data_IF_576315793693
#
_entry.id   IF_576315793693
#
_cell.length_a   1.000
_cell.length_b   1.000
_cell.length_c   1.000
_cell.angle_alpha   90.00
_cell.angle_beta   90.00
_cell.angle_gamma   90.00
#
_symmetry.space_group_name_H-M   'P 1'
#
loop_
_entity.id
_entity.type
_entity.pdbx_description
1 polymer ?
#
# COMPACT_ATOMS: atom_id res chain seq x y z
N UNK A 1 13.21 -29.15 -80.56
CA UNK A 1 12.68 -28.74 -79.11
C UNK A 1 12.57 -27.61 -78.35
N UNK A 2 11.42 -27.48 -77.87
CA UNK A 2 10.97 -28.04 -76.50
C UNK A 2 11.57 -27.10 -75.33
N UNK A 3 10.90 -26.34 -74.35
CA UNK A 3 10.83 -25.65 -73.35
C UNK A 3 11.62 -24.91 -73.43
N UNK A 4 11.48 -23.88 -72.76
CA UNK A 4 10.05 -23.43 -72.11
C UNK A 4 10.40 -22.41 -70.76
N UNK A 5 10.20 -21.30 -70.84
CA UNK A 5 9.89 -20.60 -69.75
C UNK A 5 9.51 -18.88 -69.56
N UNK A 6 8.42 -18.48 -70.01
CA UNK A 6 7.31 -17.35 -70.34
C UNK A 6 7.25 -16.78 -68.49
N UNK A 7 8.41 -15.82 -68.43
CA UNK A 7 8.26 -15.26 -66.67
C UNK A 7 6.91 -14.19 -67.17
N UNK A 8 5.75 -15.07 -66.55
CA UNK A 8 4.72 -14.12 -66.18
C UNK A 8 4.59 -13.00 -65.19
N UNK A 9 5.69 -11.65 -65.61
CA UNK A 9 5.55 -10.72 -64.26
C UNK A 9 3.94 -10.40 -64.13
N UNK A 10 3.32 -10.94 -63.29
CA UNK A 10 2.05 -10.09 -62.88
C UNK A 10 2.55 -9.10 -62.03
N UNK A 11 1.73 -8.17 -62.84
CA UNK A 11 1.63 -6.83 -61.67
C UNK A 11 1.46 -6.83 -60.60
N UNK A 12 2.05 -7.81 -59.68
CA UNK A 12 1.83 -7.25 -58.03
C UNK A 12 1.32 -6.03 -57.54
N UNK A 13 0.45 -6.15 -56.81
CA UNK A 13 0.39 -4.65 -56.19
C UNK A 13 1.23 -4.51 -55.44
N UNK A 14 1.69 -2.98 -55.44
CA UNK A 14 2.91 -1.71 -54.89
C UNK A 14 2.35 -0.81 -53.86
N UNK A 15 1.43 -1.37 -52.71
CA UNK A 15 1.31 -0.93 -51.75
C UNK A 15 2.33 0.39 -51.13
N UNK A 16 1.15 1.83 -50.50
CA UNK A 16 2.24 2.52 -49.61
C UNK A 16 3.54 1.94 -48.59
N UNK A 17 5.04 2.10 -48.35
CA UNK A 17 5.85 1.61 -47.52
C UNK A 17 5.11 2.09 -46.38
N UNK A 18 5.32 1.29 -45.38
CA UNK A 18 5.07 1.75 -43.70
C UNK A 18 6.25 2.34 -43.20
N UNK A 19 5.76 3.20 -42.20
CA UNK A 19 6.74 3.98 -41.40
C UNK A 19 8.00 3.56 -40.70
N UNK A 20 7.59 1.95 -40.66
CA UNK A 20 8.74 1.06 -40.33
C UNK A 20 10.05 0.70 -41.21
N UNK A 21 8.85 0.56 -42.50
CA UNK A 21 10.27 0.36 -43.98
C UNK A 21 10.63 1.42 -44.27
N UNK A 22 10.27 2.77 -44.61
CA UNK A 22 10.70 3.89 -45.06
C UNK A 22 11.97 4.72 -43.80
N UNK A 23 11.85 3.98 -42.42
CA UNK A 23 12.59 4.49 -41.44
C UNK A 23 13.95 3.54 -41.80
N UNK A 24 13.75 2.04 -42.13
CA UNK A 24 14.58 1.11 -42.19
C UNK A 24 15.59 1.55 -43.74
N UNK A 25 14.84 1.80 -44.70
CA UNK A 25 15.79 1.79 -45.77
C UNK A 25 16.45 3.19 -45.54
N UNK A 26 15.90 4.35 -44.74
CA UNK A 26 16.75 5.74 -44.88
C UNK A 26 17.32 6.02 -43.62
N UNK A 27 17.45 4.58 -43.02
CA UNK A 27 18.18 4.41 -41.70
C UNK A 27 18.06 5.36 -40.82
N UNK A 28 17.02 5.60 -40.37
CA UNK A 28 16.39 6.77 -39.40
C UNK A 28 15.77 6.48 -38.43
N UNK A 29 16.27 6.46 -37.21
CA UNK A 29 15.73 5.95 -36.24
C UNK A 29 14.59 6.69 -35.38
N UNK A 30 13.36 6.05 -35.03
CA UNK A 30 12.15 6.11 -34.45
C UNK A 30 12.57 7.25 -33.60
N UNK A 31 11.90 8.60 -33.67
CA UNK A 31 11.77 9.61 -32.11
C UNK A 31 11.12 8.85 -31.07
N UNK A 32 11.74 8.94 -29.97
CA UNK A 32 11.49 8.73 -28.43
C UNK A 32 11.68 9.67 -27.60
N UNK A 33 10.91 9.78 -26.97
CA UNK A 33 10.90 11.34 -25.88
C UNK A 33 11.05 10.36 -24.85
N UNK A 34 12.18 11.03 -23.75
CA UNK A 34 12.81 10.41 -23.34
C UNK A 34 12.25 10.68 -21.65
N UNK A 35 11.16 11.97 -21.52
CA UNK A 35 10.14 11.72 -20.73
C UNK A 35 8.99 11.15 -20.54
N UNK A 36 8.61 10.28 -21.78
CA UNK A 36 7.76 9.77 -22.44
C UNK A 36 7.99 7.92 -21.65
N UNK A 37 9.04 7.82 -21.60
CA UNK A 37 9.95 6.54 -20.91
C UNK A 37 9.69 6.39 -19.70
N UNK A 38 8.95 5.43 -19.14
CA UNK A 38 9.03 5.25 -17.86
C UNK A 38 10.05 4.82 -17.29
N UNK A 39 10.17 5.53 -15.87
CA UNK A 39 11.14 5.29 -14.84
C UNK A 39 11.16 4.90 -13.69
N UNK A 40 11.71 3.97 -12.67
CA UNK A 40 11.39 3.84 -11.12
C UNK A 40 11.71 5.08 -10.90
N UNK A 41 9.79 5.45 -9.79
CA UNK A 41 9.77 6.37 -9.21
C UNK A 41 10.12 5.60 -7.54
N UNK A 42 11.05 6.60 -7.09
CA UNK A 42 11.81 6.46 -5.55
C UNK A 42 11.50 7.56 -4.77
N UNK A 43 9.82 7.00 -4.00
CA UNK A 43 9.39 7.76 -3.53
C UNK A 43 9.87 7.91 -1.81
N UNK A 44 10.01 8.90 -1.45
CA UNK A 44 11.03 9.29 0.36
C UNK A 44 9.58 9.07 0.62
N UNK A 45 10.06 8.56 2.37
CA UNK A 45 8.57 8.67 3.45
C UNK A 45 8.08 9.72 3.50
N UNK A 46 7.35 9.99 3.72
CA UNK A 46 6.23 11.50 3.82
C UNK A 46 6.25 11.73 5.84
N UNK A 47 7.04 12.60 6.22
CA UNK A 47 6.95 12.43 7.28
C UNK A 47 5.94 14.14 7.35
N UNK A 48 4.83 14.28 8.15
CA UNK A 48 4.08 14.71 8.76
C UNK A 48 4.39 15.62 9.97
N UNK A 49 4.00 17.23 9.93
CA UNK A 49 4.62 18.02 11.04
C UNK A 49 3.62 17.59 12.14
N UNK A 50 3.81 17.68 13.11
CA UNK A 50 3.02 17.72 14.60
C UNK A 50 1.72 18.80 14.81
N UNK A 51 0.80 18.34 15.07
CA UNK A 51 -0.08 19.56 15.46
C UNK A 51 0.17 20.59 15.86
N UNK A 52 0.04 21.82 15.52
CA UNK A 52 0.27 23.08 16.12
C UNK A 52 -0.83 23.30 17.28
N UNK A 53 -0.77 23.74 18.14
CA UNK A 53 -2.22 24.62 19.12
C UNK A 53 -2.03 25.84 18.92
N UNK A 54 -3.11 26.83 18.62
CA UNK A 54 -2.78 27.81 18.85
C UNK A 54 -2.69 28.14 20.34
N UNK A 55 -2.34 28.98 20.20
CA UNK A 55 -2.01 29.51 22.11
C UNK A 55 -3.14 30.12 22.49
N UNK A 56 -3.97 30.67 22.06
CA UNK A 56 -5.04 31.39 22.31
C UNK A 56 -6.25 30.32 22.39
N UNK A 57 -5.74 29.36 21.87
CA UNK A 57 -7.26 27.86 21.87
C UNK A 57 -6.50 27.18 23.48
N UNK A 58 -5.20 26.33 22.87
CA UNK A 58 -4.96 26.27 24.65
C UNK A 58 -4.94 26.74 26.13
N UNK A 59 -5.04 28.29 25.84
CA UNK A 59 -5.23 28.66 27.15
C UNK A 59 -7.14 28.76 27.77
N UNK A 60 -7.67 28.40 26.50
CA UNK A 60 -9.12 28.35 26.94
C UNK A 60 -9.50 26.99 27.23
N UNK A 61 -8.25 26.09 26.86
CA UNK A 61 -8.65 24.43 27.27
C UNK A 61 -9.48 24.56 28.92
N UNK A 62 -10.16 23.08 29.47
CA UNK A 62 -9.90 23.48 30.57
C UNK A 62 -8.81 22.29 30.58
N UNK A 63 -8.54 22.35 32.64
CA UNK A 63 -6.89 22.00 33.06
C UNK A 63 -7.00 20.34 32.41
N UNK A 64 -7.89 19.56 32.04
CA UNK A 64 -7.81 18.15 31.82
C UNK A 64 -7.23 18.32 30.83
N UNK A 65 -7.57 18.51 29.60
CA UNK A 65 -7.42 18.43 28.44
C UNK A 65 -5.76 19.99 28.44
N UNK A 66 -5.96 20.34 28.82
CA UNK A 66 -4.44 21.34 28.49
C UNK A 66 -3.05 20.61 28.44
N UNK A 67 -2.36 20.52 27.04
CA UNK A 67 -1.43 20.24 26.36
C UNK A 67 -0.35 20.11 27.88
N UNK A 68 0.74 19.12 28.26
CA UNK A 68 1.71 19.52 29.12
C UNK A 68 2.87 19.63 28.74
N UNK A 69 3.29 20.38 28.07
CA UNK A 69 4.50 20.65 27.38
C UNK A 69 5.29 21.86 27.75
N UNK A 70 6.08 20.95 28.01
CA UNK A 70 7.86 21.55 28.89
C UNK A 70 8.88 22.40 27.79
N UNK A 71 8.66 23.58 27.92
CA UNK A 71 9.78 24.29 27.67
C UNK A 71 11.48 23.73 27.80
N UNK A 72 11.92 24.31 26.35
CA UNK A 72 13.35 23.80 26.57
C UNK A 72 13.93 24.93 27.96
N UNK A 73 14.82 24.03 28.36
CA UNK A 73 15.44 24.98 29.96
C UNK A 73 16.67 26.03 28.94
N UNK A 74 16.54 27.18 29.05
CA UNK A 74 17.14 28.18 28.56
C UNK A 74 19.26 27.83 29.18
N UNK A 75 18.95 27.58 30.51
CA UNK A 75 20.10 27.83 31.15
C UNK A 75 20.72 26.29 31.66
N UNK A 76 21.45 25.83 31.45
CA UNK A 76 22.48 24.50 31.97
C UNK A 76 22.33 24.56 33.51
N UNK A 77 21.44 23.57 34.30
CA UNK A 77 21.24 23.82 36.01
C UNK A 77 22.84 23.14 36.55
N UNK A 78 22.89 23.47 37.62
CA UNK A 78 23.72 22.83 38.14
C UNK A 78 24.34 21.52 38.10
N UNK A 79 23.50 20.50 38.24
CA UNK A 79 23.05 19.13 37.94
C UNK A 79 23.81 18.58 36.65
N UNK A 80 23.84 19.45 35.50
CA UNK A 80 24.38 19.25 34.39
C UNK A 80 25.70 19.84 34.12
N UNK A 81 25.97 20.87 34.78
CA UNK A 81 27.36 21.36 34.81
C UNK A 81 28.37 20.45 35.59
N UNK A 82 28.12 19.82 36.43
CA UNK A 82 28.95 18.76 37.59
C UNK A 82 28.70 17.33 36.52
N UNK A 83 28.17 17.28 35.36
CA UNK A 83 27.94 15.89 34.99
C UNK A 83 29.29 15.36 34.35
N UNK A 84 29.91 13.66 35.00
CA UNK A 84 30.79 13.61 34.44
C UNK A 84 31.01 13.11 32.90
N UNK A 85 32.17 13.46 32.19
CA UNK A 85 32.24 13.59 30.82
C UNK A 85 33.01 11.92 31.09
N UNK A 86 31.82 11.07 30.17
CA UNK A 86 31.97 9.61 29.79
C UNK A 86 33.56 9.73 28.93
N UNK A 87 34.57 8.76 29.40
CA UNK A 87 35.81 8.06 28.91
C UNK A 87 34.90 6.90 27.65
N UNK A 88 36.77 6.98 26.60
CA UNK A 88 36.56 7.20 25.35
C UNK A 88 35.60 5.32 25.26
N UNK A 89 36.13 4.69 25.75
CA UNK A 89 35.69 3.04 26.12
C UNK A 89 33.86 2.79 26.54
N UNK A 90 33.67 3.73 27.38
CA UNK A 90 32.57 4.08 27.75
C UNK A 90 31.35 4.44 26.89
N UNK A 91 32.19 5.87 25.95
CA UNK A 91 31.07 6.47 25.24
C UNK A 91 30.93 4.91 23.25
N UNK A 92 31.79 4.33 23.48
CA UNK A 92 31.82 3.75 22.66
C UNK A 92 31.21 2.24 23.24
N UNK A 93 31.10 1.70 24.83
CA UNK A 93 29.87 1.13 24.41
C UNK A 93 28.27 1.12 24.97
N UNK A 94 28.29 2.66 25.11
CA UNK A 94 26.74 3.34 25.05
C UNK A 94 26.68 3.57 23.48
N UNK A 95 27.05 3.97 22.67
CA UNK A 95 26.87 3.96 21.58
C UNK A 95 26.61 2.37 20.70
N UNK A 96 27.04 1.60 20.72
CA UNK A 96 26.31 0.29 20.91
C UNK A 96 25.56 -0.17 21.48
N UNK A 97 25.02 -0.13 22.57
CA UNK A 97 23.78 -0.34 22.69
C UNK A 97 22.75 0.33 22.49
N UNK A 98 23.17 2.00 22.25
CA UNK A 98 21.73 2.10 21.24
C UNK A 98 21.86 1.83 20.41
N UNK A 99 22.72 1.43 19.13
CA UNK A 99 22.99 0.80 18.15
C UNK A 99 21.85 -0.67 18.18
N UNK A 100 22.07 -1.15 19.25
CA UNK A 100 21.66 -2.54 19.50
C UNK A 100 20.09 -2.02 19.37
N UNK A 101 19.63 -1.03 20.35
CA UNK A 101 18.64 -0.77 20.60
C UNK A 101 17.60 -0.42 19.76
N UNK A 102 18.17 0.57 18.69
CA UNK A 102 17.22 1.35 17.19
C UNK A 102 17.40 -0.50 16.67
N UNK A 103 18.50 -1.13 16.23
CA UNK A 103 18.14 -2.21 15.45
C UNK A 103 16.54 -3.47 16.11
N UNK A 104 17.14 -3.38 17.67
CA UNK A 104 15.77 -3.99 18.04
C UNK A 104 14.25 -3.40 17.48
N UNK A 105 14.35 -2.38 17.35
CA UNK A 105 12.81 -1.69 17.69
C UNK A 105 12.28 -1.51 16.60
N UNK A 106 13.86 -1.21 15.25
CA UNK A 106 12.87 -1.20 13.75
C UNK A 106 12.44 -2.81 13.49
N UNK A 107 13.50 -3.94 13.80
CA UNK A 107 12.49 -5.25 13.61
C UNK A 107 11.46 -5.44 14.14
N UNK A 108 11.35 -5.21 15.76
CA UNK A 108 9.89 -4.99 16.00
C UNK A 108 8.85 -4.41 15.45
N UNK A 109 8.94 -3.20 14.63
CA UNK A 109 8.27 -2.88 14.04
C UNK A 109 8.06 -3.07 12.66
N UNK A 110 8.60 -3.63 12.20
CA UNK A 110 8.48 -4.50 10.93
C UNK A 110 8.25 -5.77 11.17
N UNK A 111 8.49 -6.51 12.05
CA UNK A 111 7.58 -7.84 12.51
C UNK A 111 5.82 -7.15 12.65
N UNK A 112 5.66 -6.20 13.60
CA UNK A 112 4.23 -5.41 13.72
C UNK A 112 3.52 -5.62 12.74
N UNK A 113 4.21 -4.61 11.34
CA UNK A 113 3.52 -3.97 10.65
C UNK A 113 3.20 -5.52 9.64
N UNK A 114 4.11 -6.32 9.29
CA UNK A 114 3.84 -7.61 8.53
C UNK A 114 2.53 -8.37 8.99
N UNK A 115 2.25 -8.47 10.67
CA UNK A 115 1.50 -9.34 11.50
C UNK A 115 0.12 -8.42 11.11
N UNK A 116 0.30 -7.03 11.06
CA UNK A 116 -1.09 -6.25 10.94
C UNK A 116 -1.78 -6.33 9.62
N UNK A 117 -0.74 -6.54 8.23
CA UNK A 117 -1.20 -7.15 7.13
C UNK A 117 -2.00 -8.38 6.94
N UNK A 118 -1.07 -9.48 7.49
CA UNK A 118 -1.62 -11.04 7.84
C UNK A 118 -3.13 -10.78 8.15
N UNK A 119 -3.29 -10.03 9.42
CA UNK A 119 -4.59 -10.05 9.86
C UNK A 119 -5.34 -9.29 9.44
N UNK A 120 -5.09 -8.28 8.78
CA UNK A 120 -6.10 -7.95 7.66
C UNK A 120 -6.61 -8.33 6.60
N UNK A 121 -5.72 -9.37 6.44
CA UNK A 121 -5.91 -10.20 4.95
C UNK A 121 -6.70 -11.72 5.82
N UNK A 122 -6.42 -12.10 6.41
CA UNK A 122 -7.47 -12.84 6.95
C UNK A 122 -8.75 -12.41 7.42
N UNK A 123 -8.74 -11.12 7.80
CA UNK A 123 -10.24 -10.82 8.54
C UNK A 123 -11.10 -10.30 6.64
N UNK A 124 -10.48 -9.78 6.06
CA UNK A 124 -11.38 -9.86 4.98
C UNK A 124 -11.70 -10.86 4.31
N UNK A 125 -10.91 -12.55 4.53
CA UNK A 125 -11.39 -13.24 4.01
C UNK A 125 -12.38 -14.13 4.76
N UNK A 126 -12.43 -14.06 6.70
CA UNK A 126 -13.18 -14.37 6.96
C UNK A 126 -14.66 -13.63 7.00
N UNK A 127 -14.46 -12.44 6.71
CA UNK A 127 -15.84 -11.55 6.63
C UNK A 127 -16.40 -12.49 5.34
N UNK A 128 -15.33 -12.47 3.81
CA UNK A 128 -15.95 -13.07 2.61
C UNK A 128 -16.90 -14.37 3.10
N UNK A 129 -16.08 -14.99 3.82
CA UNK A 129 -16.85 -16.50 4.03
C UNK A 129 -17.86 -16.52 5.37
N UNK A 130 -17.68 -15.39 6.27
CA UNK A 130 -19.16 -15.28 7.06
C UNK A 130 -20.44 -14.53 6.22
N UNK A 131 -20.06 -13.10 4.87
CA UNK A 131 -21.04 -13.38 4.08
C UNK A 131 -21.81 -14.23 3.39
N UNK A 132 -20.88 -15.11 2.74
CA UNK A 132 -21.73 -16.52 2.15
C UNK A 132 -22.35 -17.18 2.86
N UNK A 133 -21.69 -17.58 4.06
CA UNK A 133 -22.60 -18.34 5.16
C UNK A 133 -23.93 -17.58 5.76
N UNK A 134 -23.72 -16.31 5.35
CA UNK A 134 -25.16 -15.54 6.19
C UNK A 134 -26.03 -15.59 4.94
N UNK A 135 -25.37 -15.64 3.55
CA UNK A 135 -26.64 -15.97 1.90
C UNK A 135 -27.17 -17.18 2.49
N UNK A 136 -26.31 -18.15 2.51
CA UNK A 136 -27.06 -19.71 2.81
C UNK A 136 -27.73 -19.77 3.74
N UNK A 137 -27.70 -19.62 4.85
CA UNK A 137 -28.09 -19.29 6.19
C UNK A 137 -29.99 -18.98 5.66
N UNK A 138 -29.31 -17.55 5.34
CA UNK A 138 -30.74 -16.40 4.78
C UNK A 138 -31.72 -17.78 3.91
N UNK A 139 -31.17 -17.91 2.90
CA UNK A 139 -32.08 -19.00 2.01
C UNK A 139 -32.12 -20.32 2.46
N UNK A 140 -32.00 -20.88 3.54
CA UNK A 140 -32.36 -22.17 4.13
C UNK A 140 -33.29 -21.74 4.94
N UNK A 141 -33.33 -20.53 5.65
CA UNK A 141 -34.16 -20.35 6.64
C UNK A 141 -35.21 -19.90 5.72
N UNK A 142 -35.26 -19.00 5.07
CA UNK A 142 -36.77 -18.83 3.83
C UNK A 142 -37.06 -20.07 3.08
N UNK A 143 -36.83 -21.04 2.47
CA UNK A 143 -36.76 -22.24 2.04
C UNK A 143 -38.14 -23.29 3.03
N UNK A 144 -37.01 -23.30 4.69
CA UNK A 144 -37.95 -23.74 5.64
C UNK A 144 -39.58 -23.18 6.31
N UNK A 145 -39.06 -22.30 6.23
CA UNK A 145 -40.61 -21.36 6.47
C UNK A 145 -41.61 -21.48 5.40
N UNK A 146 -40.87 -21.58 3.78
CA UNK A 146 -41.96 -21.68 3.12
C UNK A 146 -42.45 -22.91 3.00
N UNK A 147 -41.94 -24.33 3.29
CA UNK A 147 -41.95 -25.27 3.41
C UNK A 147 -43.31 -25.43 4.77
N UNK A 148 -42.71 -25.09 5.49
CA UNK A 148 -44.01 -24.89 7.00
C UNK A 148 -45.26 -24.25 6.47
N UNK A 149 -44.99 -23.28 5.96
CA UNK A 149 -46.69 -22.43 5.47
C UNK A 149 -47.42 -23.04 4.38
N UNK A 150 -46.83 -23.92 3.61
CA UNK A 150 -47.50 -24.96 2.76
C UNK A 150 -47.77 -25.95 3.25
N UNK A 151 -47.48 -26.89 4.29
CA UNK A 151 -47.69 -27.82 4.77
C UNK A 151 -49.07 -27.22 6.46
N UNK A 152 -48.78 -25.90 6.66
CA UNK A 152 -49.74 -25.19 7.11
C UNK A 152 -51.01 -25.18 6.81
N UNK A 153 -50.91 -24.49 5.71
CA UNK A 153 -51.96 -24.40 4.40
C UNK A 153 -53.13 -25.69 3.98
N UNK A 154 -52.06 -26.66 3.64
CA UNK A 154 -52.47 -28.20 3.19
C UNK A 154 -53.40 -28.75 4.15
N UNK A 155 -53.03 -28.58 5.46
CA UNK A 155 -53.35 -28.82 7.09
C UNK A 155 -55.12 -28.49 7.26
N UNK A 156 -54.95 -26.47 6.61
CA UNK A 156 -56.32 -26.00 7.01
C UNK A 156 -57.12 -26.47 5.77
N UNK A 157 -56.75 -26.53 4.82
CA UNK A 157 -57.30 -26.85 2.90
C UNK A 157 -57.94 -27.99 3.54
N UNK A 158 -57.64 -29.17 4.07
CA UNK A 158 -58.03 -30.93 4.52
C UNK A 158 -58.96 -30.81 5.55
N UNK A 159 -59.54 -29.72 5.75
CA UNK A 159 -60.71 -29.67 7.19
C UNK A 159 -61.81 -28.81 6.39
#
# INVERSE_FOLDING_TARGET
GLSGEESEEEASWSGMRTVAELRRDASKPVPVNKDSLYKPIVRQTRQFNPIPVPASLEAKLPFKSKTKNLTKKSKTGYVAKRAVVLEPGEKKKMAFLQALGTVRNEKKAKRHAKQQEKTADLQKKKRQTEAKFDLQVRAAKKAKFREMGQEQKRRDSGR
#
